data_IF_815784135697
#
_entry.id   IF_815784135697
#
_cell.length_a   1.000
_cell.length_b   1.000
_cell.length_c   1.000
_cell.angle_alpha   90.00
_cell.angle_beta   90.00
_cell.angle_gamma   90.00
#
_symmetry.space_group_name_H-M   'P 1'
#
loop_
_entity.id
_entity.type
_entity.pdbx_description
1 polymer ?
#
# COMPACT_ATOMS: atom_id res chain seq x y z
N UNK A 1 6.83 19.83 2.51
CA UNK A 1 6.41 19.96 1.32
C UNK A 1 6.19 18.53 0.47
N UNK A 2 4.88 17.59 0.40
CA UNK A 2 5.10 16.46 0.07
C UNK A 2 4.79 16.38 -1.97
N UNK A 3 6.33 15.54 -2.09
CA UNK A 3 6.69 15.05 -3.32
C UNK A 3 5.70 15.19 -4.14
N UNK A 4 5.47 15.24 -5.34
CA UNK A 4 4.67 15.02 -6.47
C UNK A 4 4.56 13.61 -6.94
N UNK A 5 5.47 12.79 -6.40
CA UNK A 5 5.58 11.59 -6.58
C UNK A 5 5.22 10.67 -5.20
N UNK A 6 5.58 11.04 -4.19
CA UNK A 6 5.07 10.79 -2.40
C UNK A 6 3.45 10.86 -3.00
N UNK A 7 2.77 11.74 -3.64
CA UNK A 7 1.37 11.69 -3.86
C UNK A 7 0.82 10.93 -4.50
N UNK A 8 1.55 10.40 -5.59
CA UNK A 8 1.10 9.57 -6.48
C UNK A 8 0.92 8.02 -6.12
N UNK A 9 2.11 7.98 -5.21
CA UNK A 9 1.68 6.86 -4.56
C UNK A 9 0.70 6.42 -3.24
N UNK A 10 0.63 7.56 -2.40
CA UNK A 10 -0.28 7.98 -1.85
C UNK A 10 -1.73 7.58 -2.47
N UNK A 11 -2.18 8.02 -3.59
CA UNK A 11 -3.48 8.03 -4.84
C UNK A 11 -3.30 6.55 -5.18
N UNK A 12 -2.61 6.07 -5.40
CA UNK A 12 -2.32 4.46 -5.69
C UNK A 12 -3.01 3.79 -4.37
N UNK A 13 -2.74 4.06 -3.14
CA UNK A 13 -2.88 3.01 -1.84
C UNK A 13 -4.21 3.60 -1.75
N UNK A 14 -4.93 4.78 -1.77
CA UNK A 14 -5.92 5.55 -1.08
C UNK A 14 -7.17 4.91 -1.41
N UNK A 15 -7.98 4.03 -2.17
CA UNK A 15 -8.59 3.02 -2.54
C UNK A 15 -8.90 1.88 -1.74
N UNK A 16 -7.54 1.53 -1.21
CA UNK A 16 -7.30 0.34 -0.27
C UNK A 16 -7.71 1.27 1.00
N UNK A 17 -6.75 2.08 1.53
CA UNK A 17 -6.85 2.73 2.56
C UNK A 17 -7.93 3.30 3.09
N UNK A 18 -9.18 3.60 2.44
CA UNK A 18 -10.08 4.19 2.19
C UNK A 18 -11.29 3.04 2.63
N UNK A 19 -10.93 1.72 2.74
CA UNK A 19 -12.12 0.88 2.73
C UNK A 19 -12.63 1.02 3.96
N UNK A 20 -13.70 0.65 4.57
CA UNK A 20 -14.54 0.13 5.96
C UNK A 20 -14.03 -0.59 6.31
N UNK A 21 -13.54 -0.76 7.89
CA UNK A 21 -13.10 -2.31 8.50
C UNK A 21 -11.95 -2.74 8.29
N UNK A 22 -11.10 -1.55 7.77
CA UNK A 22 -9.49 -1.69 7.74
C UNK A 22 -8.43 -1.81 8.66
N UNK A 23 -7.93 -2.35 9.36
CA UNK A 23 -7.03 -3.01 10.41
C UNK A 23 -5.86 -2.72 9.65
N UNK A 24 -5.32 -2.56 8.92
CA UNK A 24 -4.11 -3.11 8.43
C UNK A 24 -3.93 -3.25 7.26
N UNK A 25 -3.01 -3.23 6.40
CA UNK A 25 -2.43 -3.87 4.89
C UNK A 25 -0.99 -4.59 5.35
N UNK A 26 -0.52 -5.83 4.33
CA UNK A 26 0.08 -6.18 4.95
C UNK A 26 0.90 -6.79 3.78
N UNK A 27 2.05 -6.45 2.89
CA UNK A 27 2.77 -6.86 1.85
C UNK A 27 3.71 -7.27 2.21
N UNK A 28 3.79 -9.31 1.69
CA UNK A 28 4.85 -9.92 2.26
C UNK A 28 5.36 -10.66 1.03
N UNK A 29 4.58 -9.88 -0.09
CA UNK A 29 5.15 -10.80 -1.43
C UNK A 29 5.10 -10.08 -2.43
N UNK A 30 5.94 -10.15 -3.28
CA UNK A 30 5.97 -9.07 -4.79
C UNK A 30 4.10 -9.32 -5.39
N UNK A 31 3.57 -8.54 -5.47
CA UNK A 31 2.16 -8.07 -6.08
C UNK A 31 1.53 -8.89 -5.23
N UNK A 32 1.23 -9.66 -4.25
CA UNK A 32 0.36 -9.82 -3.23
C UNK A 32 0.06 -8.91 -1.75
N UNK A 33 -0.72 -8.77 -1.24
CA UNK A 33 -0.82 -8.14 -0.20
C UNK A 33 -2.26 -8.83 0.39
N UNK A 34 -2.12 -8.79 1.61
CA UNK A 34 -3.48 -8.95 2.88
C UNK A 34 -3.69 -7.52 3.19
N UNK A 35 -5.43 -7.39 3.36
CA UNK A 35 -6.27 -6.76 3.95
C UNK A 35 -6.74 -7.51 5.41
N UNK A 36 -6.33 -6.86 6.63
CA UNK A 36 -6.66 -7.61 7.84
C UNK A 36 -8.00 -6.38 8.42
N UNK A 37 -9.07 -7.48 8.38
CA UNK A 37 -10.29 -6.66 9.18
C UNK A 37 -10.22 -7.19 10.50
N UNK A 38 -11.39 -6.99 11.04
CA UNK A 38 -11.73 -7.58 12.87
C UNK A 38 -11.92 -8.99 12.28
N UNK A 39 -12.37 -9.84 11.45
CA UNK A 39 -13.14 -10.66 11.75
C UNK A 39 -12.26 -11.86 10.11
N UNK A 40 -11.58 -11.15 8.92
CA UNK A 40 -11.10 -12.04 8.22
C UNK A 40 -9.66 -11.29 7.75
N UNK A 41 -9.41 -12.07 6.76
CA UNK A 41 -8.09 -11.80 6.21
C UNK A 41 -8.08 -11.96 4.69
N UNK A 42 -8.29 -10.87 4.38
CA UNK A 42 -8.47 -11.03 2.72
C UNK A 42 -7.15 -11.43 2.04
N UNK A 43 -6.78 -12.07 0.64
CA UNK A 43 -5.71 -11.84 -0.15
C UNK A 43 -6.25 -11.31 -0.95
N UNK A 44 -5.39 -10.13 -1.06
CA UNK A 44 -5.25 -9.08 -2.56
C UNK A 44 -3.93 -9.12 -3.74
N UNK A 45 -4.11 -8.96 -5.05
CA UNK A 45 -3.12 -9.09 -5.70
C UNK A 45 -3.25 -7.74 -6.45
N UNK A 46 -1.77 -6.95 -6.87
CA UNK A 46 -2.29 -5.74 -7.60
C UNK A 46 -0.85 -6.22 -8.45
N UNK A 47 -0.26 -5.77 -9.79
CA UNK A 47 0.55 -5.28 -10.92
C UNK A 47 1.40 -4.47 -10.59
N UNK A 48 0.76 -3.34 -9.67
CA UNK A 48 1.76 -2.34 -9.46
C UNK A 48 2.19 -2.34 -8.14
N UNK A 49 1.97 -3.14 -7.58
CA UNK A 49 2.84 -3.44 -5.85
C UNK A 49 4.37 -4.27 -6.17
N UNK A 50 4.93 -4.48 -7.19
CA UNK A 50 6.06 -4.81 -6.93
C UNK A 50 7.24 -4.72 -5.86
N UNK A 51 8.20 -5.56 -5.67
CA UNK A 51 8.66 -5.09 -4.93
C UNK A 51 10.34 -3.76 -4.72
N UNK A 52 10.64 -3.62 -6.09
CA UNK A 52 11.02 -1.93 -6.32
C UNK A 52 9.49 -0.84 -5.89
N UNK A 53 8.31 -0.83 -6.58
CA UNK A 53 7.36 0.21 -6.30
C UNK A 53 7.42 0.42 -5.12
N UNK A 54 7.11 -0.85 -3.90
CA UNK A 54 7.23 -0.63 -2.60
C UNK A 54 8.58 -0.08 -1.97
N UNK A 55 10.16 -0.54 -2.34
CA UNK A 55 11.04 0.16 -2.14
C UNK A 55 11.18 1.90 -2.28
N UNK A 56 10.81 1.65 -3.70
CA UNK A 56 10.61 3.34 -3.76
C UNK A 56 9.81 4.66 -3.15
N UNK A 57 8.36 3.53 -2.87
CA UNK A 57 7.61 4.04 -1.78
C UNK A 57 8.48 4.51 -0.13
N UNK A 58 8.57 3.75 0.18
CA UNK A 58 9.26 3.69 1.63
C UNK A 58 10.56 4.85 1.68
N UNK A 59 11.00 4.74 0.27
CA UNK A 59 12.45 6.05 0.05
C UNK A 59 11.72 7.16 0.74
N UNK A 60 10.75 7.52 -0.39
CA UNK A 60 10.10 8.36 -0.07
C UNK A 60 8.97 9.06 1.22
N UNK A 61 8.70 7.69 1.49
CA UNK A 61 8.22 8.18 2.82
C UNK A 61 9.14 9.01 3.96
N UNK A 62 10.48 7.85 3.92
CA UNK A 62 11.58 8.19 4.83
C UNK A 62 12.37 9.52 4.88
N UNK A 63 12.00 10.40 3.56
CA UNK A 63 12.57 11.76 3.31
C UNK A 63 11.63 12.75 3.88
N UNK A 64 10.73 11.99 3.66
CA UNK A 64 9.15 13.65 4.13
C UNK A 64 8.79 13.43 5.62
#
# INVERSE_FOLDING_TARGET
MISNLLKSYLDDFMPILSQPNLNEVVFNKEKEYFLHRPKEKVRCFNEKFTNDYLLVFCEQLAIF
#
